data_IF_902162225299
#
_entry.id   IF_902162225299
#
_cell.length_a   1.000
_cell.length_b   1.000
_cell.length_c   1.000
_cell.angle_alpha   90.00
_cell.angle_beta   90.00
_cell.angle_gamma   90.00
#
_symmetry.space_group_name_H-M   'P 1'
#
loop_
_entity.id
_entity.type
_entity.pdbx_description
1 polymer ?
#
# COMPACT_ATOMS: atom_id res chain seq x y z
N UNK A 1 -39.99 -10.98 -3.26
CA UNK A 1 -38.80 -11.58 -3.92
C UNK A 1 -38.13 -9.91 -4.72
N UNK A 2 -37.24 -9.76 -4.47
CA UNK A 2 -36.20 -9.18 -5.23
C UNK A 2 -34.85 -9.12 -4.21
N UNK A 3 -33.82 -9.70 -5.60
CA UNK A 3 -32.86 -11.00 -4.51
C UNK A 3 -31.47 -9.51 -4.82
N UNK A 4 -31.54 -8.81 -4.02
CA UNK A 4 -30.53 -7.81 -3.69
C UNK A 4 -29.08 -8.40 -4.06
N UNK A 5 -28.20 -8.57 -5.10
CA UNK A 5 -27.27 -9.04 -5.49
C UNK A 5 -26.06 -8.89 -4.44
N UNK A 6 -26.23 -10.05 -3.50
CA UNK A 6 -24.51 -10.34 -3.06
C UNK A 6 -23.76 -10.47 -3.79
N UNK A 7 -23.08 -9.28 -4.33
CA UNK A 7 -21.80 -9.23 -5.21
C UNK A 7 -20.60 -9.88 -4.32
N UNK A 8 -20.18 -10.99 -4.96
CA UNK A 8 -19.05 -11.56 -4.50
C UNK A 8 -18.35 -10.74 -4.21
N UNK A 9 -17.29 -10.36 -2.98
CA UNK A 9 -16.68 -9.44 -2.48
C UNK A 9 -15.21 -9.83 -3.26
N UNK A 10 -15.09 -10.08 -4.32
CA UNK A 10 -13.65 -10.64 -5.33
C UNK A 10 -12.56 -9.79 -4.85
N UNK A 11 -11.60 -9.77 -4.61
CA UNK A 11 -10.04 -8.89 -4.48
C UNK A 11 -10.00 -8.63 -5.67
N UNK A 12 -9.64 -7.29 -6.24
CA UNK A 12 -9.61 -6.68 -7.62
C UNK A 12 -7.70 -6.49 -8.20
N UNK A 13 -7.05 -7.06 -8.89
CA UNK A 13 -5.89 -6.64 -9.33
C UNK A 13 -5.58 -5.24 -9.49
N UNK A 14 -4.82 -4.88 -8.85
CA UNK A 14 -4.28 -3.30 -8.65
C UNK A 14 -2.65 -3.40 -9.13
N UNK A 15 -1.90 -2.27 -9.58
CA UNK A 15 -0.68 -2.33 -10.21
C UNK A 15 -0.20 -0.85 -9.59
N UNK A 16 0.94 -0.95 -9.07
CA UNK A 16 2.10 0.35 -8.72
C UNK A 16 3.27 0.10 -9.42
N UNK A 17 4.38 1.07 -9.40
CA UNK A 17 5.91 0.96 -9.41
C UNK A 17 6.07 1.18 -8.08
N UNK A 18 7.79 0.17 -8.03
CA UNK A 18 8.47 0.92 -6.59
C UNK A 18 10.00 0.24 -7.20
N UNK A 19 10.71 0.88 -6.50
CA UNK A 19 12.17 0.39 -6.14
C UNK A 19 11.86 -0.98 -6.01
N UNK A 20 13.29 -1.92 -6.48
CA UNK A 20 13.67 -3.13 -5.45
C UNK A 20 13.83 -3.21 -4.18
N UNK A 21 14.39 -1.95 -4.46
CA UNK A 21 15.17 -1.91 -2.67
C UNK A 21 13.43 -1.89 -1.70
N UNK A 22 12.56 -0.40 -1.83
CA UNK A 22 10.88 -0.96 -1.19
C UNK A 22 10.54 -2.03 -1.56
N UNK A 23 10.71 -2.92 -2.40
CA UNK A 23 10.03 -4.65 -2.45
C UNK A 23 10.58 -5.19 -1.35
N UNK A 24 11.74 -5.23 -1.45
CA UNK A 24 12.80 -6.36 -0.80
C UNK A 24 12.77 -6.11 0.70
N UNK A 25 12.88 -4.60 1.08
CA UNK A 25 12.31 -4.61 2.40
C UNK A 25 11.26 -4.31 3.43
N UNK A 26 10.05 -4.20 2.41
CA UNK A 26 8.87 -4.87 2.61
C UNK A 26 8.59 -6.27 2.38
N UNK A 27 9.22 -6.85 1.91
CA UNK A 27 9.04 -8.62 1.40
C UNK A 27 9.81 -8.62 3.09
N UNK A 28 11.22 -8.14 3.56
CA UNK A 28 11.89 -8.80 4.40
C UNK A 28 10.69 -8.61 6.26
N UNK A 29 10.04 -7.23 6.21
CA UNK A 29 9.39 -6.63 7.23
C UNK A 29 7.89 -7.99 7.16
N UNK A 30 7.21 -8.31 5.86
CA UNK A 30 6.86 -9.18 6.24
C UNK A 30 6.85 -10.36 6.67
N UNK A 31 8.08 -11.15 5.86
CA UNK A 31 8.50 -12.50 6.26
C UNK A 31 8.64 -12.14 8.03
N UNK A 32 8.82 -11.32 8.70
CA UNK A 32 9.25 -11.52 10.13
C UNK A 32 7.69 -10.94 11.21
N UNK A 33 6.72 -10.76 10.01
CA UNK A 33 5.11 -10.29 10.71
C UNK A 33 4.25 -11.43 10.11
N UNK A 34 4.83 -12.91 9.60
CA UNK A 34 3.88 -13.71 9.14
C UNK A 34 2.41 -14.08 10.03
N UNK A 35 2.91 -14.72 11.33
CA UNK A 35 2.12 -14.42 12.42
C UNK A 35 0.90 -13.76 12.33
N UNK A 36 1.18 -12.89 12.15
CA UNK A 36 -0.45 -11.81 12.58
C UNK A 36 -0.53 -11.10 10.88
N UNK A 37 0.30 -11.51 9.38
CA UNK A 37 -0.40 -11.83 8.29
C UNK A 37 -0.26 -12.54 7.48
N UNK A 38 -0.77 -13.77 7.22
CA UNK A 38 -0.11 -15.10 6.69
C UNK A 38 0.07 -14.68 4.78
N UNK A 39 -0.53 -13.91 4.57
CA UNK A 39 -0.75 -13.39 2.91
C UNK A 39 0.24 -12.00 2.97
N UNK A 40 1.47 -12.13 2.09
CA UNK A 40 1.49 -10.60 1.44
C UNK A 40 0.91 -9.93 1.39
N UNK A 41 -0.66 -10.08 0.34
CA UNK A 41 -1.65 -9.11 -0.08
C UNK A 41 -2.12 -8.55 1.22
N UNK A 42 -2.49 -9.55 2.60
CA UNK A 42 -3.03 -8.68 3.86
C UNK A 42 -1.89 -7.99 4.55
N UNK A 43 -0.96 -8.21 4.61
CA UNK A 43 0.73 -7.28 4.86
C UNK A 43 0.30 -5.72 4.11
N UNK A 44 0.28 -6.12 2.49
CA UNK A 44 0.04 -4.58 2.06
C UNK A 44 -1.28 -4.07 2.26
N UNK A 45 -2.13 -4.96 2.54
CA UNK A 45 -3.78 -4.23 2.82
C UNK A 45 -3.35 -3.45 4.24
N UNK A 46 -2.87 -3.70 5.38
CA UNK A 46 -2.60 -3.20 5.96
C UNK A 46 -1.62 -1.90 6.19
N UNK A 47 -0.58 -2.09 5.46
CA UNK A 47 0.03 -0.79 4.89
C UNK A 47 -0.43 0.44 4.85
N UNK A 48 -1.46 -0.18 3.41
CA UNK A 48 -2.42 1.03 3.49
C UNK A 48 -3.48 1.35 3.82
N UNK A 49 -3.88 0.84 4.59
CA UNK A 49 -5.14 0.53 5.79
C UNK A 49 -4.39 1.67 6.77
N UNK A 50 -3.60 1.06 7.02
CA UNK A 50 -1.97 2.41 8.28
C UNK A 50 -2.16 3.54 7.84
N UNK A 51 -1.20 4.34 6.28
CA UNK A 51 -1.59 4.87 5.52
C UNK A 51 -2.48 5.72 5.28
N UNK A 52 -3.60 5.26 4.89
CA UNK A 52 -4.98 5.82 5.00
C UNK A 52 -5.55 6.50 6.46
N UNK A 53 -5.31 5.50 7.59
CA UNK A 53 -5.52 5.89 8.95
C UNK A 53 -5.00 7.40 9.15
N UNK A 54 -3.20 7.51 9.01
CA UNK A 54 -2.94 8.41 9.37
C UNK A 54 -3.00 9.77 8.46
N UNK A 55 -3.68 9.10 7.01
CA UNK A 55 -4.11 10.59 6.21
C UNK A 55 -5.41 11.21 6.75
N UNK A 56 -6.09 9.97 7.26
CA UNK A 56 -7.74 11.19 8.00
C UNK A 56 -7.25 11.39 9.40
N UNK A 57 -6.51 11.27 9.83
CA UNK A 57 -6.16 11.60 11.29
C UNK A 57 -5.37 13.44 11.04
N UNK A 58 -4.87 13.22 9.64
CA UNK A 58 -4.09 14.27 9.50
C UNK A 58 -5.18 15.63 8.64
N UNK A 59 -5.84 15.16 8.12
CA UNK A 59 -6.62 15.87 7.33
C UNK A 59 -8.41 15.81 7.75
N UNK A 60 -8.37 14.95 8.32
CA UNK A 60 -9.85 14.71 8.55
C UNK A 60 -10.65 14.13 7.19
N UNK A 61 -11.99 14.52 6.98
CA UNK A 61 -12.70 14.00 5.90
C UNK A 61 -11.47 13.63 4.21
N UNK A 62 -11.42 12.82 3.87
CA UNK A 62 -10.28 12.32 2.73
C UNK A 62 -11.40 13.27 1.52
N UNK A 63 -10.63 13.69 -0.14
CA UNK A 63 -11.14 14.12 -0.67
C UNK A 63 -10.88 13.17 -1.71
N UNK A 64 -12.59 13.16 -2.55
CA UNK A 64 -12.41 12.05 -3.12
C UNK A 64 -11.63 12.12 -4.89
N UNK A 65 -10.82 10.55 -5.40
CA UNK A 65 -9.91 10.46 -6.57
C UNK A 65 -10.90 10.60 -7.43
N UNK A 66 -10.76 11.47 -8.41
CA UNK A 66 -11.23 11.74 -9.95
C UNK A 66 -11.19 9.97 -10.14
N UNK A 67 -12.14 9.59 -11.16
CA UNK A 67 -12.00 8.08 -11.57
C UNK A 67 -10.90 8.02 -12.54
N UNK A 68 -10.31 9.32 -13.20
CA UNK A 68 -9.19 9.17 -14.49
C UNK A 68 -8.13 10.20 -13.80
N UNK A 69 -6.98 9.87 -13.85
CA UNK A 69 -5.59 11.23 -12.92
C UNK A 69 -5.68 11.85 -14.62
N UNK A 70 -5.50 13.16 -14.89
CA UNK A 70 -5.34 13.96 -15.72
C UNK A 70 -4.07 13.66 -16.05
N UNK A 71 -3.89 13.48 -17.28
CA UNK A 71 -2.48 12.87 -18.24
C UNK A 71 -1.76 14.32 -18.04
N UNK A 72 -1.76 15.32 -18.27
CA UNK A 72 -0.91 16.84 -18.11
C UNK A 72 -0.11 16.94 -16.33
N UNK A 73 0.00 15.65 -15.77
CA UNK A 73 0.86 15.81 -14.58
C UNK A 73 1.82 14.81 -14.43
N UNK A 74 2.32 14.30 -15.42
CA UNK A 74 3.12 12.80 -16.05
C UNK A 74 4.54 13.80 -16.08
N UNK A 75 4.80 14.26 -15.43
CA UNK A 75 6.73 15.01 -14.87
C UNK A 75 7.38 13.56 -15.41
N UNK A 76 8.07 13.67 -16.13
CA UNK A 76 9.01 12.93 -16.95
C UNK A 76 9.95 12.44 -15.78
N UNK A 77 10.11 11.16 -15.26
CA UNK A 77 11.11 11.22 -14.32
C UNK A 77 12.59 11.84 -14.57
N UNK A 78 13.28 11.78 -13.47
CA UNK A 78 14.70 13.09 -13.56
C UNK A 78 15.71 11.77 -14.32
N UNK A 79 16.94 11.68 -14.99
CA UNK A 79 17.38 11.11 -15.78
C UNK A 79 17.86 9.69 -14.79
N UNK A 80 18.33 10.69 -14.01
CA UNK A 80 18.92 9.88 -12.61
C UNK A 80 18.15 9.16 -11.58
N UNK A 81 16.80 9.32 -11.87
CA UNK A 81 16.08 8.14 -10.90
C UNK A 81 16.19 6.67 -10.94
N UNK A 82 16.06 6.28 -9.79
CA UNK A 82 16.24 5.06 -9.72
C UNK A 82 15.25 3.52 -10.45
N UNK A 83 15.64 2.68 -10.56
CA UNK A 83 14.39 2.37 -11.81
C UNK A 83 13.41 1.36 -11.08
N UNK A 84 12.54 1.78 -11.44
CA UNK A 84 10.89 1.48 -10.73
C UNK A 84 10.18 0.58 -11.57
N UNK A 85 10.16 -0.68 -11.18
CA UNK A 85 9.26 -2.23 -11.77
C UNK A 85 7.98 -1.90 -11.19
N UNK A 86 6.97 -2.21 -11.96
CA UNK A 86 5.72 -2.52 -11.82
C UNK A 86 5.19 -3.64 -11.50
N UNK A 87 4.98 -3.45 -10.16
CA UNK A 87 4.37 -4.84 -9.64
C UNK A 87 2.76 -4.68 -9.30
N UNK A 88 2.52 -5.64 -8.93
CA UNK A 88 0.62 -6.20 -8.78
C UNK A 88 0.78 -6.91 -7.72
N UNK A 89 -0.76 -6.35 -7.13
CA UNK A 89 -1.51 -7.67 -5.87
C UNK A 89 -3.30 -6.99 -6.17
N UNK A 90 -3.59 -8.38 -5.66
CA UNK A 90 -4.53 -8.50 -5.63
C UNK A 90 -4.86 -7.45 -4.59
N UNK A 91 -6.06 -6.43 -3.73
CA UNK A 91 -6.69 -6.11 -2.75
C UNK A 91 -8.29 -5.75 -2.81
N UNK A 92 -9.03 -6.14 -1.66
CA UNK A 92 -10.29 -5.53 -1.45
C UNK A 92 -10.37 -3.50 -2.70
N UNK A 93 -11.57 -3.85 -2.82
CA UNK A 93 -11.94 -2.35 -3.61
C UNK A 93 -12.21 -0.97 -2.70
N UNK A 94 -12.24 -1.39 -2.07
CA UNK A 94 -12.76 -0.11 -0.67
C UNK A 94 -11.41 0.32 -0.20
N UNK A 95 -9.99 -0.77 0.11
CA UNK A 95 -8.75 -0.33 0.35
C UNK A 95 -8.26 0.52 -0.65
N UNK A 96 -8.54 -0.01 -2.23
CA UNK A 96 -7.48 0.95 -3.23
C UNK A 96 -8.59 1.57 -3.31
N UNK A 97 -9.44 2.03 -3.50
CA UNK A 97 -10.65 3.76 -3.43
C UNK A 97 -10.44 4.33 -2.43
N UNK A 98 -9.85 3.77 -0.76
CA UNK A 98 -9.21 4.91 -0.02
C UNK A 98 -8.11 5.39 -0.06
N UNK A 99 -7.29 4.55 -0.37
CA UNK A 99 -5.95 4.85 -0.74
C UNK A 99 -5.47 5.78 -1.99
N UNK A 100 -6.70 5.45 -2.79
CA UNK A 100 -6.60 6.74 -3.86
C UNK A 100 -7.15 8.11 -3.06
N UNK A 101 -7.92 8.27 -2.55
CA UNK A 101 -8.21 8.88 -1.86
C UNK A 101 -7.88 9.85 -1.09
N UNK A 102 -7.01 9.16 -0.02
CA UNK A 102 -5.95 9.29 0.51
C UNK A 102 -4.48 9.97 -0.05
N UNK A 103 -4.41 9.36 -0.73
CA UNK A 103 -3.21 10.29 -2.32
C UNK A 103 -3.91 11.50 -2.59
N UNK A 104 -5.35 11.40 -3.17
CA UNK A 104 -5.61 12.82 -3.51
C UNK A 104 -5.69 13.82 -2.86
N UNK A 105 -5.79 13.52 -1.37
CA UNK A 105 -6.17 15.02 -0.10
C UNK A 105 -4.59 15.44 -0.21
N UNK A 106 -3.50 14.41 -0.38
CA UNK A 106 -2.04 14.82 -0.05
C UNK A 106 -0.87 15.31 -1.62
N UNK A 107 -2.14 15.29 -2.58
CA UNK A 107 -1.14 15.11 -3.90
C UNK A 107 -0.46 16.58 -3.90
N UNK A 108 -0.37 17.41 -3.23
CA UNK A 108 0.23 18.73 -3.10
C UNK A 108 1.86 18.41 -2.68
N UNK A 109 1.73 17.41 -2.16
CA UNK A 109 2.89 16.91 -1.46
C UNK A 109 3.13 16.30 -1.94
N UNK A 110 2.40 14.63 -2.11
CA UNK A 110 3.19 13.57 -2.98
C UNK A 110 2.71 13.79 -4.35
N UNK A 111 3.09 13.91 -5.48
CA UNK A 111 3.06 13.64 -6.86
C UNK A 111 2.04 12.75 -7.45
N UNK A 112 2.58 11.40 -7.00
CA UNK A 112 3.03 10.04 -7.62
C UNK A 112 1.67 9.02 -6.51
N UNK A 113 0.82 8.37 -7.13
CA UNK A 113 0.25 7.58 -6.13
C UNK A 113 1.23 6.10 -5.99
N UNK A 114 2.21 6.10 -6.70
CA UNK A 114 3.27 5.05 -6.65
C UNK A 114 4.01 5.37 -5.31
N UNK A 115 4.59 6.86 -5.47
CA UNK A 115 4.88 7.55 -3.87
C UNK A 115 4.60 7.24 -3.43
N UNK A 116 3.57 7.29 -2.90
CA UNK A 116 2.57 7.32 -1.71
C UNK A 116 2.49 6.08 -1.24
N UNK A 117 2.33 4.71 -1.85
CA UNK A 117 2.41 3.35 -2.23
C UNK A 117 3.40 3.20 -1.76
N UNK A 118 4.55 3.62 -2.25
CA UNK A 118 5.96 3.10 -1.93
C UNK A 118 6.44 3.57 -0.24
N UNK A 119 5.85 4.80 0.07
CA UNK A 119 5.68 5.62 1.11
C UNK A 119 5.17 4.65 2.31
N UNK A 120 4.28 4.20 2.10
CA UNK A 120 2.82 3.74 2.68
C UNK A 120 3.85 1.82 3.64
N UNK A 121 4.06 1.65 2.45
CA UNK A 121 5.14 0.38 2.45
C UNK A 121 6.29 0.47 3.19
N UNK A 122 7.34 1.31 2.95
CA UNK A 122 8.35 1.62 3.87
C UNK A 122 8.55 2.09 5.50
N UNK A 123 7.00 2.90 5.46
CA UNK A 123 6.75 3.22 7.24
C UNK A 123 6.29 1.95 7.46
N UNK A 124 5.16 1.17 7.02
CA UNK A 124 4.96 0.09 7.79
C UNK A 124 6.31 -0.80 7.77
N UNK A 125 7.04 -1.24 7.01
CA UNK A 125 8.22 -2.04 6.81
C UNK A 125 9.09 -1.31 8.26
N UNK A 126 9.27 -0.19 8.10
CA UNK A 126 10.31 0.14 9.61
C UNK A 126 9.47 0.11 11.11
N UNK A 127 8.00 -0.16 10.70
CA UNK A 127 7.73 -0.02 12.19
C UNK A 127 8.09 -1.45 12.47
N UNK A 128 8.23 -2.82 11.79
CA UNK A 128 8.04 -3.95 11.57
C UNK A 128 9.46 -4.16 12.97
N UNK A 129 9.08 -4.54 14.05
CA UNK A 129 10.21 -5.03 14.97
C UNK A 129 11.31 -5.84 14.21
N UNK A 130 12.58 -5.78 14.32
CA UNK A 130 13.76 -6.62 13.78
C UNK A 130 13.17 -7.58 15.23
N UNK A 131 12.17 -9.15 14.33
CA UNK A 131 12.72 -10.09 15.25
C UNK A 131 13.15 -11.05 14.83
N UNK A 132 14.74 -10.81 15.73
CA UNK A 132 15.49 -12.53 14.95
C UNK A 132 15.20 -13.39 15.67
N UNK A 133 14.88 -14.37 14.73
CA UNK A 133 13.68 -15.65 14.60
C UNK A 133 14.62 -16.45 16.15
N UNK A 134 16.06 -16.27 16.55
CA UNK A 134 16.64 -16.59 17.45
C UNK A 134 16.09 -17.22 18.75
N UNK A 135 14.72 -16.43 18.99
CA UNK A 135 14.67 -16.40 20.67
C UNK A 135 13.36 -17.55 20.81
N UNK A 136 12.87 -18.17 19.86
CA UNK A 136 11.85 -19.86 19.96
C UNK A 136 12.13 -20.75 20.13
N UNK A 137 13.69 -20.98 20.10
CA UNK A 137 14.02 -22.49 21.14
C UNK A 137 14.76 -22.80 21.97
N UNK A 138 13.65 -22.33 23.43
CA UNK A 138 13.59 -23.37 24.46
C UNK A 138 12.74 -24.65 24.46
N UNK A 139 13.55 -25.72 24.63
CA UNK A 139 13.04 -27.18 25.11
C UNK A 139 12.92 -27.40 26.08
N UNK A 140 11.90 -27.66 26.79
CA UNK A 140 11.71 -28.29 28.15
C UNK A 140 11.66 -29.21 28.16
#
# INVERSE_FOLDING_TARGET
>A
MTDDQNTPWTRERHSFSCTQETWDAAKKAWMSDLNTYPAWTEWLEAALAEAIATTRKQYGELATAPARIPPGRRESAPADAPSRTRRAFTCQPHIWADTRNAWWTERDSIVHLSDWISTAMSTKAAATPDRDPTTQRTPR
#
